data_IF_017805023374
#
_entry.id   IF_017805023374
#
_cell.length_a   1.000
_cell.length_b   1.000
_cell.length_c   1.000
_cell.angle_alpha   90.00
_cell.angle_beta   90.00
_cell.angle_gamma   90.00
#
_symmetry.space_group_name_H-M   'P 1'
#
loop_
_entity.id
_entity.type
_entity.pdbx_description
1 polymer ?
#
# COMPACT_ATOMS: atom_id res chain seq x y z
N UNK A 1 37.47 15.82 -4.89
CA UNK A 1 36.00 15.78 -4.70
C UNK A 1 35.89 17.11 -4.05
N UNK A 2 36.87 17.96 -3.11
CA UNK A 2 36.25 19.44 -2.41
C UNK A 2 36.65 20.28 -3.63
N UNK A 3 37.53 20.32 -3.96
CA UNK A 3 38.01 21.20 -5.36
C UNK A 3 36.61 21.70 -6.04
N UNK A 4 36.07 20.75 -7.19
CA UNK A 4 35.19 20.85 -8.12
C UNK A 4 33.94 21.47 -7.36
N UNK A 5 33.56 21.24 -5.68
CA UNK A 5 32.53 22.03 -5.10
C UNK A 5 32.82 23.78 -5.08
N UNK A 6 34.01 23.73 -4.45
CA UNK A 6 34.62 25.08 -4.59
C UNK A 6 34.31 25.75 -5.64
N UNK A 7 34.93 25.72 -6.14
CA UNK A 7 34.67 26.04 -8.41
C UNK A 7 33.47 25.96 -8.92
N UNK A 8 32.42 25.06 -8.20
CA UNK A 8 30.94 25.32 -8.46
C UNK A 8 30.36 26.75 -7.79
N UNK A 9 30.70 26.99 -6.37
CA UNK A 9 30.08 27.94 -5.41
C UNK A 9 30.86 29.05 -5.84
N UNK A 10 31.93 29.62 -5.76
CA UNK A 10 32.64 30.59 -6.76
C UNK A 10 31.84 31.05 -7.58
N UNK A 11 31.69 30.19 -8.88
CA UNK A 11 30.81 30.63 -10.02
C UNK A 11 29.63 30.78 -10.07
N UNK A 12 28.96 30.00 -8.86
CA UNK A 12 27.46 30.18 -9.74
C UNK A 12 26.71 30.65 -8.03
N UNK A 13 27.15 31.89 -7.03
CA UNK A 13 26.78 31.96 -6.34
C UNK A 13 27.48 33.24 -5.92
N UNK A 14 28.31 33.78 -6.65
CA UNK A 14 28.92 35.15 -6.39
C UNK A 14 29.09 35.69 -5.02
N UNK A 15 29.73 34.68 -4.10
CA UNK A 15 29.91 34.98 -2.84
C UNK A 15 30.21 36.28 -2.29
N UNK A 16 30.44 37.04 -1.15
CA UNK A 16 30.90 37.92 -0.62
C UNK A 16 32.46 37.80 -0.50
N UNK A 17 32.69 36.91 0.09
CA UNK A 17 34.36 36.42 0.00
C UNK A 17 34.35 34.67 -0.94
N UNK A 18 35.26 35.02 -1.53
CA UNK A 18 35.32 33.29 -2.48
C UNK A 18 35.98 32.10 -1.46
N UNK A 19 35.45 31.29 -1.30
CA UNK A 19 35.81 30.19 -0.62
C UNK A 19 36.92 29.55 -1.13
N UNK A 20 38.41 29.14 -0.38
CA UNK A 20 39.68 28.34 -0.94
C UNK A 20 39.75 27.12 0.14
N UNK A 21 39.12 27.24 1.52
CA UNK A 21 38.87 26.04 1.73
C UNK A 21 37.44 25.94 2.20
N UNK A 22 36.80 24.81 2.26
CA UNK A 22 35.22 24.34 2.86
C UNK A 22 35.39 24.48 4.40
N UNK A 23 36.48 23.72 4.68
CA UNK A 23 36.02 23.42 5.98
C UNK A 23 36.21 25.01 6.91
N UNK A 24 37.11 26.07 6.84
CA UNK A 24 37.56 26.85 7.44
C UNK A 24 36.54 28.39 6.82
N UNK A 25 35.97 28.06 5.75
CA UNK A 25 35.16 29.79 5.71
C UNK A 25 34.28 29.15 5.77
N UNK A 26 33.57 27.65 5.67
CA UNK A 26 31.70 27.62 5.89
C UNK A 26 31.76 27.39 7.68
N UNK A 27 33.47 27.11 8.13
CA UNK A 27 33.01 27.00 9.95
C UNK A 27 32.38 28.15 10.97
N UNK A 28 32.16 29.34 10.05
CA UNK A 28 31.30 30.36 10.90
C UNK A 28 29.68 30.63 10.61
N UNK A 29 29.44 29.38 8.99
CA UNK A 29 28.15 29.75 8.93
C UNK A 29 27.50 30.88 8.08
N UNK A 30 28.18 32.16 8.08
CA UNK A 30 28.01 33.16 7.26
C UNK A 30 27.65 32.84 5.82
N UNK A 31 28.71 32.33 5.44
CA UNK A 31 28.68 31.77 3.92
C UNK A 31 27.88 30.94 3.27
N UNK A 32 27.57 30.08 4.45
CA UNK A 32 26.37 28.95 4.56
C UNK A 32 24.82 30.02 4.44
N UNK A 33 24.59 31.08 5.19
CA UNK A 33 23.58 31.73 5.17
C UNK A 33 23.22 32.49 3.68
N UNK A 34 24.68 32.94 3.50
CA UNK A 34 24.18 33.50 2.22
C UNK A 34 24.41 32.63 0.42
N UNK A 35 24.51 31.34 1.00
CA UNK A 35 24.38 30.59 -0.44
C UNK A 35 22.82 30.25 -0.22
N UNK A 36 22.41 29.96 1.17
CA UNK A 36 20.88 29.90 1.11
C UNK A 36 19.81 31.23 0.79
N UNK A 37 20.34 32.35 1.16
CA UNK A 37 19.53 33.58 0.43
C UNK A 37 19.82 33.18 -1.34
N UNK A 38 20.83 33.27 -2.24
CA UNK A 38 21.34 32.84 -3.52
C UNK A 38 19.92 31.83 -3.80
N UNK A 39 19.67 30.84 -2.99
CA UNK A 39 19.13 29.84 -3.47
C UNK A 39 17.26 29.94 -3.20
N UNK A 40 16.77 31.48 -3.19
CA UNK A 40 15.83 31.58 -2.18
C UNK A 40 14.94 30.96 -1.13
N UNK A 41 16.14 30.48 -0.46
CA UNK A 41 15.94 29.16 0.34
C UNK A 41 15.56 29.99 1.84
N UNK A 42 16.42 31.39 2.19
CA UNK A 42 16.47 32.00 2.89
C UNK A 42 16.07 34.02 2.60
N UNK A 43 14.79 34.15 3.59
CA UNK A 43 14.88 35.40 2.88
C UNK A 43 14.86 36.59 3.99
N UNK A 44 15.86 35.82 5.15
CA UNK A 44 15.85 36.72 6.50
C UNK A 44 17.91 36.70 6.33
N UNK A 45 18.41 36.76 5.68
CA UNK A 45 19.85 37.27 5.42
C UNK A 45 19.62 38.50 4.35
N UNK A 46 20.12 39.66 5.13
CA UNK A 46 21.06 39.32 6.57
C UNK A 46 20.86 39.36 7.58
N UNK A 47 19.93 39.78 8.08
CA UNK A 47 19.42 40.02 9.41
C UNK A 47 19.67 38.88 10.13
N UNK A 48 20.53 39.30 11.19
CA UNK A 48 20.76 37.92 12.65
C UNK A 48 22.16 37.12 11.90
N UNK A 49 22.60 37.17 11.04
CA UNK A 49 23.81 36.51 10.74
C UNK A 49 25.02 37.79 10.68
N UNK A 50 26.10 37.10 11.54
CA UNK A 50 26.93 37.70 11.91
C UNK A 50 28.59 37.05 11.30
N UNK A 51 29.20 37.47 10.14
CA UNK A 51 30.47 37.14 9.97
C UNK A 51 31.75 37.56 10.89
N UNK A 52 31.34 36.47 12.60
CA UNK A 52 31.95 36.55 13.44
C UNK A 52 32.87 35.18 14.08
N UNK A 53 34.10 35.22 13.85
CA UNK A 53 34.60 33.60 14.32
C UNK A 53 34.54 33.40 15.61
N UNK A 54 33.46 34.31 16.44
CA UNK A 54 33.23 33.52 17.86
C UNK A 54 32.44 32.64 18.25
N UNK A 55 32.28 31.84 19.10
CA UNK A 55 31.83 30.44 19.30
C UNK A 55 29.74 30.98 19.73
N UNK A 56 29.86 32.09 20.12
CA UNK A 56 28.36 32.56 19.99
C UNK A 56 27.59 33.01 19.27
N UNK A 57 28.79 33.76 17.69
CA UNK A 57 27.86 33.96 17.25
C UNK A 57 28.03 32.68 16.38
N UNK A 58 28.81 31.87 15.98
CA UNK A 58 28.68 30.51 15.27
C UNK A 58 27.76 29.54 15.14
N UNK A 59 27.12 29.83 16.93
CA UNK A 59 26.41 29.11 17.33
C UNK A 59 25.01 29.69 16.68
N UNK A 60 25.32 30.82 16.83
CA UNK A 60 23.42 31.82 16.59
C UNK A 60 23.66 31.86 14.55
N UNK A 61 24.15 31.65 14.09
CA UNK A 61 24.94 31.07 12.65
C UNK A 61 24.23 30.18 12.00
N UNK A 62 24.54 29.17 13.01
CA UNK A 62 23.99 27.26 12.64
C UNK A 62 22.77 27.44 13.13
N UNK A 63 21.98 27.89 14.30
CA UNK A 63 20.32 27.71 14.42
C UNK A 63 19.56 28.79 13.56
N UNK A 64 20.33 29.68 13.14
CA UNK A 64 19.54 30.17 12.19
C UNK A 64 18.92 29.45 10.71
N UNK A 65 20.59 28.87 10.28
CA UNK A 65 20.34 28.09 9.57
C UNK A 65 19.92 26.97 9.25
N UNK A 66 19.63 26.06 10.73
CA UNK A 66 18.76 25.01 10.72
C UNK A 66 17.40 25.69 10.58
N UNK A 67 16.69 26.95 11.14
CA UNK A 67 15.46 27.26 11.02
C UNK A 67 15.09 27.83 9.70
N UNK A 68 15.98 27.97 8.90
CA UNK A 68 15.53 28.42 7.11
C UNK A 68 15.67 26.84 7.02
N UNK A 69 16.28 26.55 7.05
CA UNK A 69 16.52 24.78 6.80
C UNK A 69 14.81 23.55 6.73
N UNK A 70 14.50 24.19 8.14
CA UNK A 70 13.06 23.33 8.43
C UNK A 70 11.72 23.16 7.42
N UNK A 71 11.60 24.62 6.75
CA UNK A 71 10.14 24.72 6.16
C UNK A 71 10.94 23.76 5.06
N UNK A 72 12.06 23.03 4.41
CA UNK A 72 12.09 22.51 3.83
C UNK A 72 12.74 21.22 3.90
N UNK A 73 12.34 20.61 5.28
CA UNK A 73 12.44 19.55 5.64
C UNK A 73 13.80 19.18 5.73
N UNK A 74 15.06 19.84 5.63
CA UNK A 74 16.17 19.46 5.56
C UNK A 74 16.79 19.16 6.95
N UNK A 75 17.18 17.70 6.89
CA UNK A 75 17.51 17.35 8.54
C UNK A 75 18.77 18.51 8.40
N UNK A 76 19.17 19.31 9.87
CA UNK A 76 20.27 19.81 9.62
C UNK A 76 20.09 19.72 11.55
N UNK A 77 20.92 18.37 11.91
CA UNK A 77 21.19 17.66 13.10
C UNK A 77 22.13 19.01 13.79
N UNK A 78 22.23 19.04 15.40
CA UNK A 78 23.32 19.56 15.71
C UNK A 78 24.62 18.65 16.30
N UNK A 79 24.49 17.75 15.85
CA UNK A 79 25.86 16.96 15.68
C UNK A 79 26.61 17.51 14.29
N UNK A 80 25.98 17.56 13.17
CA UNK A 80 26.14 18.20 11.69
C UNK A 80 26.78 19.66 11.96
N UNK A 81 26.14 20.65 12.89
CA UNK A 81 26.44 21.90 13.09
C UNK A 81 27.80 21.80 13.84
N UNK A 82 27.43 21.24 14.97
CA UNK A 82 29.09 21.22 15.56
C UNK A 82 29.98 20.59 14.86
N UNK A 83 29.59 19.53 14.01
CA UNK A 83 30.93 19.20 12.74
C UNK A 83 31.78 20.11 11.98
N UNK A 84 30.77 21.55 11.74
CA UNK A 84 31.41 22.26 10.40
C UNK A 84 31.88 23.23 11.21
N UNK A 85 31.35 23.70 12.93
CA UNK A 85 32.01 24.51 13.55
C UNK A 85 33.50 23.97 14.13
N UNK A 86 33.67 22.98 13.92
CA UNK A 86 34.92 22.18 14.61
C UNK A 86 36.02 21.78 13.31
N UNK A 87 35.57 22.43 12.18
CA UNK A 87 35.96 22.14 11.14
C UNK A 87 36.24 20.55 10.61
N UNK A 88 35.52 20.30 10.85
CA UNK A 88 35.56 18.64 10.64
C UNK A 88 35.57 18.43 9.13
N UNK A 89 36.77 17.48 8.39
CA UNK A 89 36.72 17.19 6.77
C UNK A 89 35.66 16.62 6.31
N UNK A 90 34.60 17.12 5.57
CA UNK A 90 33.66 16.61 4.94
C UNK A 90 32.62 17.22 5.81
N UNK A 91 32.33 17.53 6.92
CA UNK A 91 31.29 17.81 7.74
C UNK A 91 30.31 19.06 6.86
N UNK A 92 30.62 20.27 6.16
CA UNK A 92 30.70 21.08 5.32
C UNK A 92 30.07 20.60 4.38
N UNK A 93 30.61 19.39 3.41
CA UNK A 93 29.96 19.14 2.14
C UNK A 93 29.06 18.37 2.30
N UNK A 94 28.46 17.78 3.80
CA UNK A 94 27.24 16.81 4.08
C UNK A 94 26.31 17.49 4.29
N UNK A 95 25.95 19.10 4.74
CA UNK A 95 25.18 20.10 4.16
C UNK A 95 24.09 20.14 2.67
N UNK A 96 24.13 18.84 2.00
CA UNK A 96 22.82 18.66 1.28
C UNK A 96 21.73 18.83 1.48
N UNK A 97 21.08 19.64 0.93
CA UNK A 97 19.49 19.66 1.15
C UNK A 97 19.04 18.81 0.88
N UNK A 98 18.91 17.82 1.43
CA UNK A 98 18.44 16.17 0.97
C UNK A 98 16.59 16.30 0.49
N UNK A 99 16.41 17.57 0.32
CA UNK A 99 14.77 18.06 -0.36
C UNK A 99 15.23 19.31 -1.31
N UNK A 100 15.84 19.03 -2.26
CA UNK A 100 15.47 19.41 -3.50
C UNK A 100 15.66 17.94 -4.59
N UNK A 101 15.74 16.81 -3.43
CA UNK A 101 15.61 15.75 -4.18
C UNK A 101 14.13 14.74 -3.78
N UNK A 102 13.20 15.11 -4.06
CA UNK A 102 11.76 15.00 -4.12
C UNK A 102 11.26 14.36 -5.31
N UNK A 103 12.02 14.30 -6.64
CA UNK A 103 12.19 13.61 -7.55
C UNK A 103 13.39 13.50 -8.36
N UNK A 104 13.83 12.42 -7.31
CA UNK A 104 15.71 11.42 -7.96
C UNK A 104 15.65 10.35 -8.86
N UNK A 105 14.34 9.55 -8.47
CA UNK A 105 13.77 8.47 -9.30
C UNK A 105 13.99 8.34 -10.69
N UNK A 106 13.30 9.19 -11.45
CA UNK A 106 13.33 9.33 -12.66
C UNK A 106 14.43 10.17 -13.74
N UNK A 107 14.91 11.30 -13.02
CA UNK A 107 16.22 12.42 -13.80
C UNK A 107 17.66 11.51 -13.26
N UNK A 108 17.76 11.06 -12.05
CA UNK A 108 18.98 10.01 -11.98
C UNK A 108 19.17 8.96 -12.38
N UNK A 109 18.09 8.64 -12.29
CA UNK A 109 18.91 6.95 -13.09
C UNK A 109 18.65 6.86 -14.22
N UNK A 110 18.04 7.62 -15.11
CA UNK A 110 18.20 7.63 -16.72
C UNK A 110 19.96 8.59 -16.79
N UNK A 111 19.93 9.20 -15.95
CA UNK A 111 21.87 9.73 -16.15
C UNK A 111 22.94 8.75 -15.91
N UNK A 112 22.36 8.10 -14.79
CA UNK A 112 23.35 7.11 -14.49
C UNK A 112 22.96 5.64 -15.79
N UNK A 113 21.89 5.42 -16.20
CA UNK A 113 21.76 4.03 -17.07
C UNK A 113 22.69 4.70 -18.53
N UNK A 114 22.80 6.09 -19.27
CA UNK A 114 23.17 6.47 -20.02
C UNK A 114 24.83 6.85 -19.81
N UNK A 115 24.94 6.55 -18.70
CA UNK A 115 26.66 6.76 -18.25
C UNK A 115 27.37 5.62 -18.13
N UNK A 116 26.29 4.19 -17.44
CA UNK A 116 26.70 3.00 -17.51
C UNK A 116 26.49 2.55 -19.15
N UNK A 117 25.52 2.68 -20.19
CA UNK A 117 25.74 2.26 -21.29
C UNK A 117 26.61 2.43 -21.89
N UNK A 118 27.32 4.24 -21.73
CA UNK A 118 28.30 4.41 -22.61
C UNK A 118 29.63 3.73 -22.12
N UNK A 119 29.70 3.89 -20.51
CA UNK A 119 31.23 3.12 -20.04
C UNK A 119 31.18 1.90 -20.57
N UNK A 120 29.73 0.96 -20.92
CA UNK A 120 30.01 -0.62 -21.19
C UNK A 120 30.65 -0.18 -22.80
N UNK A 121 30.20 0.49 -23.73
CA UNK A 121 30.27 0.24 -24.83
C UNK A 121 31.22 1.30 -25.20
N UNK A 122 32.41 1.55 -24.35
CA UNK A 122 33.71 2.43 -24.57
C UNK A 122 34.79 0.75 -24.49
N UNK A 123 35.82 1.02 -25.11
CA UNK A 123 36.72 0.35 -24.79
C UNK A 123 38.15 1.25 -24.36
N UNK A 124 38.79 1.01 -23.35
CA UNK A 124 39.75 1.81 -23.03
C UNK A 124 40.88 1.99 -23.49
N UNK A 125 41.62 0.74 -24.62
CA UNK A 125 42.38 1.20 -25.50
C UNK A 125 41.89 1.23 -26.89
N UNK A 126 40.73 2.00 -27.01
CA UNK A 126 40.24 2.83 -28.45
C UNK A 126 40.93 4.28 -28.49
N UNK A 127 41.61 4.52 -29.16
CA UNK A 127 42.10 5.99 -29.62
C UNK A 127 40.91 7.19 -30.06
N UNK A 128 39.67 6.04 -30.47
CA UNK A 128 38.87 6.95 -31.20
C UNK A 128 37.41 7.55 -29.68
N UNK A 129 37.46 7.05 -28.79
CA UNK A 129 36.60 7.07 -27.91
C UNK A 129 36.35 8.62 -27.61
N UNK A 130 36.96 9.61 -27.86
CA UNK A 130 36.75 10.83 -27.55
C UNK A 130 35.08 11.08 -28.64
N UNK A 131 35.51 10.70 -30.01
CA UNK A 131 34.69 10.75 -31.10
C UNK A 131 33.08 10.29 -30.75
N UNK A 132 33.35 8.97 -30.10
CA UNK A 132 32.34 8.08 -29.67
C UNK A 132 30.93 8.63 -28.21
N UNK A 133 32.08 9.68 -27.07
CA UNK A 133 31.68 9.87 -26.63
C UNK A 133 30.72 11.14 -26.90
N UNK A 134 31.38 12.01 -27.99
CA UNK A 134 30.65 13.49 -28.38
C UNK A 134 29.38 12.96 -28.87
N UNK A 135 29.74 12.25 -30.12
CA UNK A 135 28.29 12.10 -30.82
C UNK A 135 27.14 10.98 -29.49
N UNK A 136 27.88 10.56 -29.03
CA UNK A 136 26.91 9.73 -27.63
C UNK A 136 26.45 11.30 -26.72
N UNK A 137 27.08 11.88 -26.31
CA UNK A 137 26.45 13.59 -25.77
C UNK A 137 25.41 14.09 -27.07
N UNK A 138 25.63 14.21 -28.20
CA UNK A 138 24.90 14.22 -29.26
C UNK A 138 23.40 13.49 -29.35
N UNK A 139 23.34 12.68 -29.24
CA UNK A 139 22.00 11.57 -28.95
C UNK A 139 21.58 10.97 -27.94
N UNK A 140 22.35 11.60 -26.74
CA UNK A 140 21.89 11.34 -25.41
C UNK A 140 20.38 11.71 -25.34
N UNK A 141 19.87 13.17 -25.82
CA UNK A 141 18.46 13.14 -25.62
C UNK A 141 17.52 12.40 -26.46
N UNK A 142 17.71 11.46 -27.51
CA UNK A 142 16.94 11.00 -28.12
C UNK A 142 16.88 9.66 -26.86
N UNK A 143 18.18 8.83 -26.68
CA UNK A 143 18.18 7.66 -25.91
C UNK A 143 17.46 8.10 -25.02
N UNK A 144 17.38 9.16 -24.05
CA UNK A 144 16.66 9.45 -23.11
C UNK A 144 15.08 9.59 -23.47
N UNK A 145 14.53 9.71 -24.39
CA UNK A 145 13.08 9.95 -24.81
C UNK A 145 12.94 8.44 -25.39
N UNK A 146 13.66 8.19 -25.98
CA UNK A 146 13.22 6.09 -26.27
C UNK A 146 13.35 5.58 -24.67
N UNK A 147 13.82 5.69 -23.66
CA UNK A 147 13.97 4.75 -22.37
C UNK A 147 12.75 5.42 -21.90
N UNK A 148 12.40 6.95 -21.72
CA UNK A 148 11.26 7.45 -21.10
C UNK A 148 9.68 6.72 -21.51
N UNK A 149 10.16 6.46 -22.93
CA UNK A 149 8.75 6.07 -24.05
C UNK A 149 8.76 4.25 -23.57
N UNK A 150 9.81 3.90 -23.55
CA UNK A 150 9.43 2.54 -23.05
C UNK A 150 9.51 2.43 -21.85
N UNK A 151 9.50 3.09 -20.80
CA UNK A 151 9.25 2.78 -19.89
C UNK A 151 7.69 3.25 -19.10
N UNK A 152 7.16 3.78 -19.92
CA UNK A 152 5.60 4.46 -19.83
C UNK A 152 4.92 3.62 -20.74
N UNK A 153 5.64 2.87 -21.51
CA UNK A 153 4.99 1.81 -22.07
C UNK A 153 4.77 0.56 -21.39
N UNK A 154 6.02 -0.05 -20.93
CA UNK A 154 5.86 -0.81 -19.39
C UNK A 154 5.06 -0.60 -18.70
N UNK A 155 5.17 0.45 -17.93
CA UNK A 155 4.25 0.81 -16.65
C UNK A 155 2.59 0.74 -17.36
N UNK A 156 2.22 1.40 -18.37
CA UNK A 156 0.81 0.79 -19.14
C UNK A 156 0.60 -0.46 -18.95
N UNK A 157 1.22 -1.18 -19.97
CA UNK A 157 1.32 -2.80 -19.90
C UNK A 157 0.86 -3.15 -18.63
N UNK A 158 2.02 -3.18 -17.64
CA UNK A 158 1.87 -3.45 -16.04
C UNK A 158 0.53 -3.08 -15.53
N UNK A 159 0.08 -1.68 -15.14
CA UNK A 159 -1.19 -1.83 -14.84
C UNK A 159 -2.08 -2.12 -15.86
N UNK A 160 -2.08 -2.24 -17.02
CA UNK A 160 -3.73 -2.80 -17.65
C UNK A 160 -2.98 -4.65 -17.57
N UNK A 161 -2.07 -5.12 -17.18
CA UNK A 161 -1.93 -6.81 -16.96
C UNK A 161 -2.90 -6.85 -15.67
N UNK A 162 -2.69 -5.70 -14.49
CA UNK A 162 -2.97 -5.65 -13.10
C UNK A 162 -4.54 -5.78 -12.92
N UNK A 163 -4.97 -4.86 -13.84
CA UNK A 163 -6.68 -4.23 -13.74
C UNK A 163 -7.24 -5.65 -14.64
N UNK A 164 -6.72 -6.61 -15.03
CA UNK A 164 -7.30 -7.75 -16.17
C UNK A 164 -7.32 -8.44 -14.88
N UNK A 165 -6.47 -9.05 -14.42
CA UNK A 165 -5.83 -9.88 -13.28
C UNK A 165 -6.85 -9.76 -12.15
N UNK A 166 -6.95 -8.30 -11.15
CA UNK A 166 -8.25 -8.01 -10.83
C UNK A 166 -9.70 -8.11 -11.35
N UNK A 167 -10.26 -7.82 -11.91
CA UNK A 167 -11.23 -8.04 -12.99
C UNK A 167 -11.47 -9.43 -12.93
N UNK A 168 -11.00 -10.30 -13.27
CA UNK A 168 -10.92 -11.82 -13.26
C UNK A 168 -10.54 -12.56 -12.01
N UNK A 169 -10.12 -11.89 -10.80
CA UNK A 169 -10.03 -11.90 -9.47
C UNK A 169 -11.79 -11.93 -8.85
N UNK A 170 -12.06 -11.01 -9.36
CA UNK A 170 -13.75 -10.35 -8.94
C UNK A 170 -14.61 -11.64 -9.47
N UNK A 171 -14.40 -11.44 -11.04
CA UNK A 171 -15.46 -12.72 -11.59
C UNK A 171 -15.44 -13.97 -10.47
N UNK A 172 -13.92 -14.57 -10.33
CA UNK A 172 -14.02 -15.48 -9.39
C UNK A 172 -14.68 -15.25 -7.67
N UNK A 173 -14.35 -15.09 -7.06
CA UNK A 173 -14.96 -13.99 -6.28
C UNK A 173 -16.85 -14.22 -6.45
N UNK A 174 -17.20 -13.74 -7.27
CA UNK A 174 -18.90 -13.78 -7.68
C UNK A 174 -18.96 -14.68 -7.74
N UNK A 175 -18.45 -15.66 -9.04
CA UNK A 175 -19.03 -17.31 -9.15
C UNK A 175 -18.87 -18.29 -7.66
N UNK A 176 -17.78 -17.79 -7.09
CA UNK A 176 -17.52 -18.77 -5.96
C UNK A 176 -19.03 -18.26 -4.51
N UNK A 177 -19.17 -16.90 -5.13
CA UNK A 177 -20.10 -16.29 -3.61
C UNK A 177 -22.01 -17.20 -4.06
N UNK A 178 -21.99 -16.91 -5.44
CA UNK A 178 -23.29 -17.42 -5.83
C UNK A 178 -23.12 -18.89 -5.96
N UNK A 179 -22.16 -19.84 -5.79
CA UNK A 179 -21.97 -20.87 -5.32
C UNK A 179 -22.18 -21.60 -4.36
N UNK A 180 -22.07 -20.41 -3.29
CA UNK A 180 -22.21 -20.59 -1.64
C UNK A 180 -23.64 -20.36 -1.13
N UNK A 181 -24.17 -19.26 -1.75
CA UNK A 181 -25.65 -18.93 -1.80
C UNK A 181 -26.40 -19.76 -2.21
N UNK A 182 -26.00 -20.44 -3.25
CA UNK A 182 -27.27 -22.18 -3.87
C UNK A 182 -26.87 -23.09 -2.89
N UNK A 183 -25.71 -23.10 -1.98
CA UNK A 183 -25.28 -24.38 -1.53
C UNK A 183 -26.67 -24.25 -0.03
N UNK A 184 -26.20 -22.58 0.08
CA UNK A 184 -26.87 -22.45 1.75
C UNK A 184 -28.49 -22.59 1.35
N UNK A 185 -28.42 -22.68 0.40
CA UNK A 185 -30.41 -22.21 -0.17
C UNK A 185 -30.85 -23.70 -0.26
N UNK A 186 -29.55 -24.76 -0.81
CA UNK A 186 -30.22 -26.41 -1.08
C UNK A 186 -30.05 -26.70 0.56
N UNK A 187 -29.37 -26.31 1.36
CA UNK A 187 -29.09 -27.13 2.81
C UNK A 187 -30.63 -26.62 3.33
N UNK A 188 -31.04 -25.32 3.75
CA UNK A 188 -31.85 -24.70 4.14
C UNK A 188 -33.42 -25.44 3.56
N UNK A 189 -33.82 -25.67 2.39
CA UNK A 189 -34.68 -26.64 1.62
C UNK A 189 -34.57 -28.11 2.19
N UNK A 190 -33.88 -28.60 1.84
CA UNK A 190 -33.53 -30.35 2.89
C UNK A 190 -34.24 -29.85 4.32
N UNK A 191 -33.74 -29.18 4.93
CA UNK A 191 -33.94 -28.77 5.55
C UNK A 191 -35.62 -28.61 6.08
N UNK A 192 -36.15 -27.71 5.31
CA UNK A 192 -37.51 -28.04 5.12
C UNK A 192 -38.15 -28.45 4.75
N UNK A 193 -37.69 -29.27 4.17
CA UNK A 193 -38.26 -30.42 3.63
C UNK A 193 -38.52 -31.54 4.51
N UNK A 194 -37.26 -32.03 5.50
CA UNK A 194 -37.12 -33.08 6.46
C UNK A 194 -38.53 -32.39 7.51
N UNK A 195 -38.44 -31.12 8.23
CA UNK A 195 -38.87 -30.44 8.99
C UNK A 195 -40.41 -30.91 8.76
N UNK A 196 -41.15 -30.55 7.18
CA UNK A 196 -42.71 -30.75 6.61
C UNK A 196 -42.55 -32.37 6.71
N UNK A 197 -41.82 -33.31 6.30
CA UNK A 197 -42.18 -34.46 6.21
C UNK A 197 -42.06 -35.28 7.48
N UNK A 198 -41.35 -34.73 8.91
CA UNK A 198 -41.61 -35.30 10.28
C UNK A 198 -43.06 -34.89 10.75
N UNK A 199 -43.37 -33.33 10.03
CA UNK A 199 -44.81 -33.44 9.99
C UNK A 199 -46.13 -33.52 9.83
N UNK A 200 -45.65 -34.15 8.34
CA UNK A 200 -46.43 -34.57 7.70
C UNK A 200 -46.63 -36.40 8.53
N UNK A 201 -45.71 -37.17 8.59
CA UNK A 201 -45.47 -38.18 9.38
C UNK A 201 -46.21 -38.64 10.41
N UNK A 202 -46.38 -37.44 11.33
CA UNK A 202 -46.96 -37.59 12.96
C UNK A 202 -48.20 -37.45 12.38
N UNK A 203 -49.08 -36.57 11.26
CA UNK A 203 -49.86 -36.44 11.28
C UNK A 203 -50.54 -37.60 10.72
N UNK A 204 -50.01 -38.50 9.65
CA UNK A 204 -50.21 -39.52 9.24
C UNK A 204 -50.47 -41.04 10.34
N UNK A 205 -49.79 -40.53 11.26
CA UNK A 205 -49.67 -41.69 12.54
C UNK A 205 -50.53 -41.32 13.70
N UNK A 206 -50.98 -40.10 13.85
CA UNK A 206 -52.55 -39.71 14.35
C UNK A 206 -53.66 -40.25 13.74
N UNK A 207 -53.98 -39.79 12.39
CA UNK A 207 -55.09 -40.37 11.48
C UNK A 207 -55.05 -41.83 12.14
N UNK A 208 -54.22 -42.77 11.50
CA UNK A 208 -54.37 -44.04 11.87
C UNK A 208 -54.64 -44.27 13.22
N UNK A 209 -54.56 -44.33 13.89
CA UNK A 209 -54.41 -44.16 15.18
C UNK A 209 -56.11 -43.89 16.00
N UNK A 210 -56.51 -42.80 15.40
CA UNK A 210 -57.97 -42.39 14.85
C UNK A 210 -58.81 -43.37 14.60
N UNK A 211 -58.70 -43.91 12.80
CA UNK A 211 -59.22 -44.50 12.57
C UNK A 211 -59.23 -46.44 13.37
N UNK A 212 -57.92 -46.66 13.69
CA UNK A 212 -58.03 -47.96 14.64
C UNK A 212 -58.77 -47.55 15.63
N UNK A 213 -59.23 -46.50 16.46
CA UNK A 213 -59.60 -46.76 17.84
C UNK A 213 -61.05 -46.40 17.26
N UNK A 214 -61.52 -45.90 16.61
CA UNK A 214 -62.95 -45.71 15.57
C UNK A 214 -63.32 -47.32 15.09
N UNK A 215 -62.56 -48.08 14.57
CA UNK A 215 -62.80 -49.45 14.39
C UNK A 215 -62.59 -50.31 15.80
N UNK A 216 -62.42 -50.26 16.67
CA UNK A 216 -62.12 -51.07 17.62
C UNK A 216 -63.67 -50.67 18.37
N UNK A 217 -64.19 -49.54 18.53
CA UNK A 217 -65.17 -48.84 18.98
C UNK A 217 -66.57 -49.70 18.26
N UNK A 218 -66.64 -49.37 16.93
CA UNK A 218 -67.24 -50.11 16.40
C UNK A 218 -67.59 -52.09 16.41
N UNK A 219 -66.58 -52.50 16.84
CA UNK A 219 -65.90 -53.89 17.17
C UNK A 219 -67.12 -54.02 18.29
N UNK A 220 -66.81 -52.94 19.24
CA UNK A 220 -67.24 -53.53 20.70
C UNK A 220 -68.56 -53.19 20.67
N UNK A 221 -68.95 -52.34 19.95
CA UNK A 221 -70.47 -51.85 20.11
C UNK A 221 -71.15 -53.26 19.14
N UNK A 222 -70.55 -53.62 18.03
CA UNK A 222 -70.95 -55.52 17.54
C UNK A 222 -71.01 -56.49 18.68
N UNK A 223 -69.67 -56.43 19.30
CA UNK A 223 -69.76 -57.70 20.33
C UNK A 223 -71.14 -57.54 21.51
N UNK A 224 -71.03 -55.97 21.96
CA UNK A 224 -72.55 -56.04 22.86
C UNK A 224 -73.81 -55.62 22.40
N UNK A 225 -73.82 -55.72 21.08
CA UNK A 225 -75.33 -56.11 20.72
C UNK A 225 -75.57 -57.59 20.49
N UNK A 226 -74.64 -58.73 20.22
CA UNK A 226 -74.66 -59.84 20.02
C UNK A 226 -74.95 -60.33 21.57
N UNK A 227 -73.83 -60.50 22.43
CA UNK A 227 -74.20 -60.17 24.00
C UNK A 227 -75.88 -59.57 24.58
N UNK A 228 -76.20 -58.65 24.09
CA UNK A 228 -77.79 -58.24 24.47
C UNK A 228 -78.56 -58.91 23.70
N UNK A 229 -77.97 -59.93 22.50
CA UNK A 229 -78.98 -60.83 21.91
C UNK A 229 -79.43 -62.01 22.33
N UNK A 230 -77.90 -62.74 22.88
CA UNK A 230 -77.92 -64.06 23.44
C UNK A 230 -78.44 -63.76 24.77
N UNK A 231 -78.29 -62.52 25.82
CA UNK A 231 -79.07 -62.22 26.95
C UNK A 231 -80.54 -62.70 26.68
N UNK A 232 -81.08 -61.64 25.70
CA UNK A 232 -82.62 -61.57 25.26
C UNK A 232 -83.23 -63.43 25.27
N UNK A 233 -82.69 -63.91 24.25
CA UNK A 233 -82.61 -65.30 23.81
C UNK A 233 -82.70 -66.16 25.11
N UNK A 234 -81.57 -65.96 25.85
CA UNK A 234 -81.46 -66.70 27.07
C UNK A 234 -82.67 -66.45 27.98
N UNK A 235 -83.07 -65.09 28.12
CA UNK A 235 -84.09 -64.53 29.18
C UNK A 235 -85.51 -64.83 28.48
N UNK A 236 -85.87 -65.53 27.16
CA UNK A 236 -86.74 -66.22 26.37
C UNK A 236 -86.98 -67.53 26.81
N UNK A 237 -85.92 -67.87 26.74
CA UNK A 237 -85.58 -69.71 27.14
C UNK A 237 -86.10 -69.64 28.39
N UNK A 238 -85.53 -68.84 29.21
CA UNK A 238 -86.06 -69.14 30.85
C UNK A 238 -87.79 -68.91 30.97
N UNK A 239 -88.40 -67.53 30.73
CA UNK A 239 -89.71 -67.77 30.44
C UNK A 239 -90.70 -69.04 29.61
N UNK A 240 -89.58 -69.99 28.92
CA UNK A 240 -90.64 -70.53 28.14
C UNK A 240 -90.78 -71.69 29.04
N UNK A 241 -90.17 -72.04 29.71
CA UNK A 241 -90.18 -73.24 31.13
C UNK A 241 -91.14 -72.67 32.26
N UNK A 242 -92.62 -72.70 32.06
CA UNK A 242 -93.33 -72.84 32.60
C UNK A 242 -94.40 -73.71 32.12
#
# INVERSE_FOLDING_TARGET
MSALLIEWLNRDFHLHRPVVSMEKDLSNGYLLGQVLHALDLNASFPAGYHDCDTVPAMVANMEQLSAALRPIRVAFPVELARGIMMEKKGAAAKVRPAQMFTYPEVMCAISERFVETLINSLDPADVNNLNRIDMAIHLRKFSQFMWDTDHENATFFASKSQESAAASADRRHEAQAHIHEKRAFLQQWTHDGEDAWVVNQSVQSTREATELQFELSLREKRRLIVVQQNDTAAADLHDGVA
#
